data_IF_297679480379
#
_entry.id   IF_297679480379
#
_cell.length_a   1.000
_cell.length_b   1.000
_cell.length_c   1.000
_cell.angle_alpha   90.00
_cell.angle_beta   90.00
_cell.angle_gamma   90.00
#
_symmetry.space_group_name_H-M   'P 1'
#
loop_
_entity.id
_entity.type
_entity.pdbx_description
1 polymer ?
#
# COMPACT_ATOMS: atom_id res chain seq x y z
N UNK A 1 -13.76 36.25 32.11
CA UNK A 1 -14.76 35.69 30.99
C UNK A 1 -14.69 35.81 29.50
N UNK A 2 -14.25 37.09 29.05
CA UNK A 2 -14.47 37.50 27.44
C UNK A 2 -13.24 36.43 26.75
N UNK A 3 -12.63 36.09 27.17
CA UNK A 3 -11.22 35.71 26.62
C UNK A 3 -11.64 33.88 26.50
N UNK A 4 -12.40 34.01 27.68
CA UNK A 4 -12.45 32.06 27.79
C UNK A 4 -13.56 31.94 27.10
N UNK A 5 -14.51 32.70 26.68
CA UNK A 5 -15.73 32.45 25.23
C UNK A 5 -15.36 32.59 24.05
N UNK A 6 -14.12 33.34 24.20
CA UNK A 6 -12.84 32.89 22.98
C UNK A 6 -12.79 32.01 22.15
N UNK A 7 -11.89 31.51 23.01
CA UNK A 7 -11.57 30.37 23.35
C UNK A 7 -12.66 29.09 22.97
N UNK A 8 -13.17 29.04 23.41
CA UNK A 8 -14.34 28.11 22.89
C UNK A 8 -15.19 27.75 21.36
N UNK A 9 -14.95 29.53 20.89
CA UNK A 9 -15.70 29.37 19.71
C UNK A 9 -14.76 29.53 18.79
N UNK A 10 -13.29 28.98 18.85
CA UNK A 10 -12.15 28.58 17.74
C UNK A 10 -12.20 27.08 17.55
N UNK A 11 -13.10 26.37 18.54
CA UNK A 11 -12.94 24.88 18.67
C UNK A 11 -14.09 24.45 17.74
N UNK A 12 -14.62 24.99 17.07
CA UNK A 12 -16.22 24.49 16.75
C UNK A 12 -16.15 24.26 14.73
N UNK A 13 -14.83 24.48 14.18
CA UNK A 13 -14.55 24.21 13.30
C UNK A 13 -13.58 22.73 12.58
N UNK A 14 -13.65 22.04 13.39
CA UNK A 14 -13.04 20.69 12.84
C UNK A 14 -14.03 20.05 12.08
N UNK A 15 -14.21 20.94 10.66
CA UNK A 15 -14.49 19.88 9.43
C UNK A 15 -13.74 18.37 9.82
N UNK A 16 -14.20 17.54 10.45
CA UNK A 16 -13.98 16.29 10.09
C UNK A 16 -13.93 16.09 8.49
N UNK A 17 -12.52 16.49 7.95
CA UNK A 17 -12.04 15.48 6.61
C UNK A 17 -12.63 14.22 6.75
N UNK A 18 -13.40 13.61 5.74
CA UNK A 18 -13.51 12.16 5.67
C UNK A 18 -12.26 11.62 5.26
N UNK A 19 -11.01 11.38 6.39
CA UNK A 19 -10.12 10.97 5.82
C UNK A 19 -10.35 9.52 5.15
N UNK A 20 -9.97 9.77 3.60
CA UNK A 20 -9.86 8.10 3.35
C UNK A 20 -8.74 7.47 3.83
N UNK A 21 -9.03 6.48 4.62
CA UNK A 21 -8.25 5.46 5.18
C UNK A 21 -7.95 4.13 4.68
N UNK A 22 -6.98 4.25 3.88
CA UNK A 22 -5.96 3.14 3.09
C UNK A 22 -6.27 1.59 4.18
N UNK A 23 -6.27 0.74 3.66
CA UNK A 23 -6.43 -0.35 4.26
C UNK A 23 -5.95 -1.58 3.67
N UNK A 24 -5.25 -2.68 4.17
CA UNK A 24 -4.78 -3.78 3.64
C UNK A 24 -5.98 -5.09 2.81
N UNK A 25 -6.03 -4.85 1.71
CA UNK A 25 -6.25 -6.38 0.91
C UNK A 25 -5.59 -7.30 0.73
N UNK A 26 -5.29 -8.44 1.11
CA UNK A 26 -4.44 -9.43 0.40
C UNK A 26 -5.10 -10.46 -0.46
N UNK A 27 -5.91 -10.57 -0.63
CA UNK A 27 -6.48 -11.52 -1.65
C UNK A 27 -5.54 -12.84 -1.95
N UNK A 28 -5.09 -13.66 -0.87
CA UNK A 28 -4.06 -14.19 -1.51
C UNK A 28 -4.60 -15.55 -1.99
N UNK A 29 -6.12 -16.15 -1.64
CA UNK A 29 -6.42 -17.37 -2.44
C UNK A 29 -6.86 -17.03 -4.03
N UNK A 30 -7.21 -15.67 -4.01
CA UNK A 30 -7.31 -15.33 -5.32
C UNK A 30 -5.62 -15.42 -6.86
N UNK A 31 -4.75 -14.77 -5.28
CA UNK A 31 -3.59 -15.20 -5.78
C UNK A 31 -3.02 -16.43 -6.43
N UNK A 32 -3.05 -17.46 -5.23
CA UNK A 32 -2.83 -18.28 -5.41
C UNK A 32 -3.21 -19.23 -7.08
N UNK A 33 -4.62 -19.13 -6.67
CA UNK A 33 -5.85 -19.44 -8.24
C UNK A 33 -4.99 -18.93 -9.58
N UNK A 34 -4.38 -18.02 -9.19
CA UNK A 34 -4.16 -17.25 -10.30
C UNK A 34 -2.37 -17.90 -10.81
N UNK A 35 -1.69 -17.58 -9.83
CA UNK A 35 -0.45 -18.01 -9.68
C UNK A 35 -0.09 -19.49 -10.14
N UNK A 36 -1.54 -20.08 -10.03
CA UNK A 36 -1.10 -21.98 -10.03
C UNK A 36 -1.70 -22.48 -10.95
N UNK A 37 -2.73 -21.84 -11.90
CA UNK A 37 -3.09 -21.89 -13.54
C UNK A 37 -2.16 -23.21 -14.46
N UNK A 38 -3.14 -23.74 -14.67
CA UNK A 38 -3.08 -24.69 -15.77
C UNK A 38 -1.58 -24.67 -16.48
N UNK A 39 -1.12 -23.53 -17.31
CA UNK A 39 -0.28 -22.70 -17.94
C UNK A 39 1.29 -22.56 -16.87
N UNK A 40 1.56 -23.35 -15.27
CA UNK A 40 1.98 -23.41 -14.87
C UNK A 40 2.59 -24.93 -14.74
N UNK A 41 1.90 -25.74 -15.60
CA UNK A 41 2.04 -26.71 -15.18
C UNK A 41 2.09 -27.40 -13.64
N UNK A 42 3.05 -28.71 -13.56
CA UNK A 42 3.05 -29.27 -12.36
C UNK A 42 3.79 -28.44 -11.24
N UNK A 43 4.05 -27.01 -11.51
CA UNK A 43 4.89 -26.47 -10.85
C UNK A 43 4.24 -25.09 -10.11
N UNK A 44 3.39 -24.93 -9.49
CA UNK A 44 2.71 -23.49 -9.13
C UNK A 44 3.40 -23.07 -8.05
N UNK A 45 3.42 -21.62 -8.37
CA UNK A 45 3.68 -20.62 -7.34
C UNK A 45 2.91 -20.19 -5.95
N UNK A 46 3.28 -20.30 -5.16
CA UNK A 46 2.57 -20.61 -3.74
C UNK A 46 2.66 -18.92 -3.64
N UNK A 47 1.88 -18.07 -3.33
CA UNK A 47 2.09 -16.79 -2.91
C UNK A 47 2.05 -16.72 -1.03
N UNK A 48 2.86 -16.15 -0.65
CA UNK A 48 3.20 -16.15 0.86
C UNK A 48 2.78 -14.78 1.45
N UNK A 49 1.67 -14.31 1.50
CA UNK A 49 1.55 -13.07 2.53
C UNK A 49 2.04 -12.94 4.08
N UNK A 50 3.41 -12.25 4.11
CA UNK A 50 3.87 -12.00 5.00
C UNK A 50 2.84 -11.42 6.27
N UNK A 51 3.68 -10.42 7.75
CA UNK A 51 3.18 -9.69 8.38
C UNK A 51 2.64 -8.48 7.73
N UNK A 52 1.46 -7.80 7.54
CA UNK A 52 1.32 -6.43 7.51
C UNK A 52 2.16 -5.52 8.34
N UNK A 53 2.83 -4.33 7.67
CA UNK A 53 3.73 -3.51 8.01
C UNK A 53 2.95 -1.83 7.33
N UNK A 54 3.36 -0.74 8.72
CA UNK A 54 2.64 0.41 8.67
C UNK A 54 3.70 1.51 8.40
N UNK A 55 3.75 2.52 7.23
CA UNK A 55 4.21 3.08 7.13
C UNK A 55 3.94 4.49 7.16
N UNK A 56 4.47 5.62 8.36
CA UNK A 56 3.57 6.75 8.45
C UNK A 56 4.23 7.68 7.15
N UNK A 57 3.61 8.16 6.19
CA UNK A 57 3.52 8.87 5.20
C UNK A 57 2.59 9.56 4.77
N UNK A 58 2.42 10.45 5.35
CA UNK A 58 0.81 11.73 4.99
C UNK A 58 0.79 11.93 3.75
N UNK A 59 1.99 12.05 3.25
CA UNK A 59 2.32 12.79 1.76
C UNK A 59 1.66 12.10 0.30
N UNK A 60 2.47 10.57 1.20
CA UNK A 60 2.15 9.34 -0.23
C UNK A 60 0.81 8.79 0.07
N UNK A 61 -0.45 9.31 1.08
CA UNK A 61 -1.53 9.04 0.61
C UNK A 61 -2.26 8.72 -0.25
N UNK A 62 -1.90 9.61 -1.45
CA UNK A 62 -2.92 10.24 -2.45
C UNK A 62 -1.63 10.08 -3.23
N UNK A 63 -1.72 9.31 -4.19
CA UNK A 63 -0.48 9.82 -5.09
C UNK A 63 -0.87 10.48 -6.56
N UNK A 64 -0.11 11.45 -7.11
CA UNK A 64 -0.45 12.27 -8.08
C UNK A 64 0.37 12.38 -9.35
N UNK A 65 1.40 11.83 -9.03
CA UNK A 65 2.89 12.39 -9.71
C UNK A 65 3.84 10.92 -9.54
N UNK A 66 4.72 10.47 -10.67
CA UNK A 66 5.32 9.52 -10.98
C UNK A 66 6.44 9.99 -9.61
N UNK A 67 6.60 11.36 -9.84
CA UNK A 67 7.75 10.87 -8.49
C UNK A 67 7.26 10.86 -6.63
N UNK A 68 5.74 10.86 -6.57
CA UNK A 68 5.77 9.73 -5.52
C UNK A 68 5.49 8.95 -5.39
N UNK A 69 5.14 8.06 -6.59
CA UNK A 69 5.30 6.73 -6.50
C UNK A 69 6.75 6.05 -6.38
N UNK A 70 7.99 6.75 -7.76
CA UNK A 70 9.26 6.58 -7.06
C UNK A 70 9.58 7.06 -5.53
N UNK A 71 9.16 7.75 -4.79
CA UNK A 71 9.33 7.67 -3.80
C UNK A 71 8.42 7.19 -2.46
N UNK A 72 7.74 6.88 -2.64
CA UNK A 72 6.75 5.32 -2.32
C UNK A 72 7.60 4.18 -2.46
N UNK A 73 8.40 3.46 -3.65
CA UNK A 73 8.91 2.33 -3.73
C UNK A 73 10.09 2.38 -3.07
N UNK A 74 10.83 3.66 -3.14
CA UNK A 74 12.38 3.56 -2.13
C UNK A 74 12.37 3.55 -0.63
N UNK A 75 10.69 3.45 -0.32
CA UNK A 75 10.51 2.94 1.31
C UNK A 75 10.34 1.14 1.30
N UNK A 76 11.30 0.96 0.52
CA UNK A 76 11.45 -0.61 0.20
C UNK A 76 11.36 -1.14 1.87
N UNK A 77 10.80 -2.02 2.49
CA UNK A 77 10.61 -3.13 3.65
C UNK A 77 11.00 -4.75 3.49
N UNK A 78 12.44 -4.79 4.12
CA UNK A 78 12.45 -6.29 3.40
C UNK A 78 14.02 -6.75 2.82
N UNK A 79 14.14 -8.16 2.18
CA UNK A 79 15.18 -8.50 1.13
C UNK A 79 14.79 -7.97 -0.10
N UNK A 80 15.22 -8.23 -0.98
CA UNK A 80 15.39 -7.85 -2.57
C UNK A 80 14.23 -8.90 -3.07
N UNK A 81 14.08 -9.76 -2.62
CA UNK A 81 13.57 -11.10 -2.83
C UNK A 81 12.04 -11.09 -2.35
N UNK A 82 11.30 -10.07 -2.04
CA UNK A 82 10.27 -9.82 -1.01
C UNK A 82 9.80 -9.02 -1.90
N UNK A 83 8.31 -8.70 -2.09
CA UNK A 83 7.37 -7.92 -2.80
C UNK A 83 6.83 -6.80 -1.57
N UNK A 84 6.85 -6.03 -2.18
CA UNK A 84 5.81 -4.93 -0.99
C UNK A 84 4.74 -4.44 -2.13
N UNK A 85 3.76 -4.93 -0.99
CA UNK A 85 2.11 -4.50 -1.70
C UNK A 85 2.15 -3.13 -1.22
N UNK A 86 1.87 -2.27 -1.07
CA UNK A 86 1.87 -0.67 -0.82
C UNK A 86 0.18 -0.43 -0.98
N UNK A 87 -0.23 -0.35 0.12
CA UNK A 87 -2.07 0.01 0.16
C UNK A 87 -2.21 1.94 0.27
N UNK A 88 -2.88 2.56 -0.48
CA UNK A 88 -2.81 4.00 -0.39
C UNK A 88 -4.27 4.38 -0.36
N UNK A 89 -4.73 5.84 0.10
CA UNK A 89 -5.85 6.34 -0.66
C UNK A 89 -6.21 5.99 -1.88
N UNK A 90 -5.56 6.35 -2.67
CA UNK A 90 -5.95 6.79 -4.02
C UNK A 90 -4.17 7.16 -5.50
N UNK A 91 -4.37 6.76 -6.23
CA UNK A 91 -3.68 6.88 -7.11
C UNK A 91 -4.06 7.24 -8.56
N UNK A 92 -3.24 8.26 -8.96
CA UNK A 92 -3.40 8.37 -10.09
C UNK A 92 -2.20 9.07 -11.15
N UNK A 93 -0.80 8.17 -10.76
CA UNK A 93 -0.03 8.93 -11.98
C UNK A 93 0.50 7.00 -11.74
N UNK A 94 1.08 6.45 -12.75
CA UNK A 94 2.07 5.69 -13.14
C UNK A 94 3.03 5.20 -14.06
N UNK A 95 4.52 5.17 -14.49
CA UNK A 95 4.61 4.75 -15.87
C UNK A 95 4.84 6.40 -16.99
N UNK A 96 4.76 7.95 -16.05
CA UNK A 96 5.07 8.98 -17.05
C UNK A 96 3.86 9.24 -17.32
N UNK A 97 2.34 8.61 -17.31
CA UNK A 97 0.72 8.70 -17.05
C UNK A 97 0.07 9.37 -15.99
N UNK A 98 -0.36 10.36 -16.32
CA UNK A 98 -1.85 10.69 -15.34
C UNK A 98 -2.59 10.55 -16.06
N UNK A 99 -3.74 10.00 -15.43
CA UNK A 99 -5.24 9.48 -15.44
C UNK A 99 -5.37 9.34 -13.96
N UNK A 100 -6.81 9.59 -13.65
CA UNK A 100 -7.78 9.33 -12.63
C UNK A 100 -8.05 7.65 -12.61
N UNK A 101 -7.88 7.01 -13.56
CA UNK A 101 -8.19 5.53 -13.90
C UNK A 101 -7.64 4.37 -13.10
N UNK A 102 -6.41 5.17 -13.11
CA UNK A 102 -4.72 4.22 -12.57
C UNK A 102 -5.48 3.81 -11.09
N UNK A 103 -5.14 2.73 -10.91
CA UNK A 103 -5.97 2.12 -9.79
C UNK A 103 -4.75 1.23 -8.67
N UNK A 104 -3.75 0.88 -9.58
CA UNK A 104 -2.44 0.29 -9.14
C UNK A 104 -0.98 0.75 -10.03
N UNK A 105 -0.18 0.72 -9.44
CA UNK A 105 0.76 0.71 -10.61
C UNK A 105 2.12 0.07 -9.60
N UNK A 106 2.54 -1.01 -10.45
CA UNK A 106 4.01 -1.48 -10.07
C UNK A 106 5.59 -1.49 -10.88
N UNK A 107 7.00 -1.21 -10.28
CA UNK A 107 7.87 -1.69 -11.11
C UNK A 107 7.97 -2.59 -12.13
N UNK A 108 8.46 -2.23 -13.35
CA UNK A 108 8.70 -3.33 -14.54
C UNK A 108 10.20 -3.54 -15.01
N UNK A 109 10.92 -4.86 -14.26
CA UNK A 109 10.61 -5.48 -13.08
C UNK A 109 11.03 -4.49 -12.06
N UNK A 110 10.63 -5.16 -11.11
CA UNK A 110 11.24 -4.80 -9.39
C UNK A 110 10.48 -5.26 -8.83
N UNK A 111 10.59 -4.42 -7.20
CA UNK A 111 9.70 -5.39 -6.08
C UNK A 111 9.24 -4.71 -5.25
N UNK A 112 8.42 -3.42 -5.70
CA UNK A 112 7.23 -2.71 -5.04
C UNK A 112 6.26 -2.66 -5.86
N UNK A 113 5.00 -2.83 -5.59
CA UNK A 113 3.41 -1.64 -6.18
C UNK A 113 2.79 -1.06 -5.25
N UNK A 114 2.25 -0.64 -5.65
CA UNK A 114 1.13 -0.05 -4.81
C UNK A 114 -0.02 0.02 -5.30
N UNK A 115 -1.16 -0.31 -5.11
CA UNK A 115 -2.58 0.15 -5.46
C UNK A 115 -3.24 0.94 -3.72
N UNK A 116 -4.88 1.49 -5.14
CA UNK A 116 -5.87 2.00 -4.30
C UNK A 116 -6.25 0.91 -3.38
N UNK A 117 -6.29 1.13 -1.56
CA UNK A 117 -7.03 0.48 -1.04
C UNK A 117 -8.58 0.35 -1.35
N UNK A 118 -9.45 0.88 -1.88
CA UNK A 118 -10.40 0.89 -1.97
C UNK A 118 -10.90 -0.49 -3.21
N UNK A 119 -10.24 -0.15 -4.53
CA UNK A 119 -10.13 -1.10 -5.43
C UNK A 119 -9.58 -2.45 -5.22
N UNK A 120 -8.65 -3.00 -4.84
CA UNK A 120 -8.23 -3.98 -4.02
C UNK A 120 -9.10 -4.71 -2.85
N UNK A 121 -9.84 -3.96 -2.80
CA UNK A 121 -11.11 -4.60 -1.76
C UNK A 121 -12.61 -4.75 -2.51
N UNK A 122 -12.41 -4.53 -3.89
CA UNK A 122 -13.50 -4.70 -5.20
C UNK A 122 -13.23 -5.93 -5.24
N UNK A 123 -14.36 -5.51 -6.43
CA UNK A 123 -14.79 -7.24 -6.74
C UNK A 123 -13.30 -7.53 -7.85
N UNK A 124 -12.32 -6.77 -8.10
CA UNK A 124 -11.49 -7.11 -9.41
C UNK A 124 -10.02 -7.33 -8.57
N UNK A 125 -9.93 -7.26 -6.88
CA UNK A 125 -8.94 -6.93 -6.06
C UNK A 125 -7.73 -8.09 -6.52
N UNK A 126 -8.40 -9.60 -5.86
CA UNK A 126 -7.52 -10.24 -6.83
C UNK A 126 -6.92 -10.21 -8.13
N UNK A 127 -7.71 -9.53 -9.58
CA UNK A 127 -6.81 -9.41 -10.52
C UNK A 127 -5.76 -7.81 -10.63
N UNK A 128 -6.43 -7.05 -9.72
CA UNK A 128 -5.56 -5.98 -9.42
C UNK A 128 -4.04 -6.57 -9.05
N UNK A 129 -3.86 -6.96 -7.52
CA UNK A 129 -2.48 -7.56 -7.02
C UNK A 129 -2.28 -8.73 -7.69
N UNK A 130 -2.60 -9.44 -8.71
CA UNK A 130 -1.98 -10.11 -9.41
C UNK A 130 -1.26 -9.46 -10.88
N UNK A 131 -1.90 -8.58 -11.00
CA UNK A 131 -1.48 -7.80 -12.22
C UNK A 131 -0.32 -6.92 -11.86
N UNK A 132 -0.66 -6.43 -11.07
CA UNK A 132 0.50 -5.57 -10.36
C UNK A 132 2.30 -6.50 -10.01
N UNK A 133 1.86 -7.65 -9.35
CA UNK A 133 2.36 -8.53 -9.31
C UNK A 133 3.07 -8.94 -10.37
N UNK A 134 2.39 -9.43 -11.57
CA UNK A 134 2.63 -9.47 -13.13
C UNK A 134 3.87 -8.51 -13.46
N UNK A 135 3.69 -6.72 -13.16
CA UNK A 135 4.79 -5.88 -13.27
C UNK A 135 6.35 -6.58 -12.74
N UNK A 136 6.31 -6.38 -11.10
CA UNK A 136 7.31 -7.06 -10.57
C UNK A 136 7.72 -7.80 -11.14
N UNK A 137 6.68 -9.28 -11.60
CA UNK A 137 7.60 -10.38 -12.33
C UNK A 137 8.42 -9.84 -13.65
N UNK A 138 8.17 -8.86 -14.39
CA UNK A 138 8.96 -8.47 -15.48
C UNK A 138 7.79 -8.50 -16.59
N UNK A 139 6.64 -8.65 -16.04
CA UNK A 139 5.30 -8.90 -17.54
C UNK A 139 4.81 -7.16 -17.64
N UNK A 140 5.24 -6.85 -19.34
CA UNK A 140 4.53 -5.88 -19.75
C UNK A 140 3.34 -6.14 -20.12
N UNK A 141 2.47 -5.01 -20.42
CA UNK A 141 1.14 -4.67 -20.46
C UNK A 141 0.67 -5.75 -22.00
N UNK A 142 -0.48 -6.13 -22.31
CA UNK A 142 -0.97 -7.03 -23.23
C UNK A 142 -2.21 -6.49 -23.71
N UNK A 143 -2.29 -6.86 -25.05
CA UNK A 143 -3.80 -6.16 -26.00
C UNK A 143 -4.45 -7.33 -25.91
N UNK A 144 -5.73 -7.79 -25.18
CA UNK A 144 -6.75 -8.53 -25.38
C UNK A 144 -7.28 -8.91 -24.12
N UNK A 145 -8.15 -10.24 -23.85
CA UNK A 145 -9.01 -10.16 -22.50
C UNK A 145 -7.46 -11.32 -21.93
N UNK A 146 -6.91 -10.69 -21.07
CA UNK A 146 -5.63 -11.41 -20.22
C UNK A 146 -5.54 -10.63 -19.20
N UNK A 147 -4.66 -11.18 -18.03
CA UNK A 147 -4.27 -10.73 -16.81
C UNK A 147 -3.54 -9.41 -17.41
N UNK A 148 -2.79 -9.07 -17.81
CA UNK A 148 -1.62 -8.19 -17.85
C UNK A 148 -2.16 -7.16 -19.42
N UNK A 149 -3.98 -6.87 -19.39
CA UNK A 149 -4.45 -5.92 -20.05
C UNK A 149 -4.18 -4.54 -18.92
N UNK A 150 -4.05 -3.72 -19.61
CA UNK A 150 -4.08 -1.99 -18.67
C UNK A 150 -5.04 -1.53 -18.30
N UNK A 151 -6.60 -2.17 -18.84
CA UNK A 151 -7.76 -1.92 -17.93
C UNK A 151 -8.29 -3.90 -17.39
N UNK A 152 -8.45 -3.62 -15.54
CA UNK A 152 -9.23 -4.68 -15.53
C UNK A 152 -10.59 -5.11 -16.53
N UNK A 153 -10.63 -6.24 -16.28
CA UNK A 153 -11.71 -6.85 -17.34
C UNK A 153 -11.91 -7.91 -17.02
N UNK A 154 -11.97 -8.36 -15.60
CA UNK A 154 -12.22 -10.25 -15.13
C UNK A 154 -11.15 -11.03 -16.12
N UNK A 155 -10.76 -11.03 -16.87
CA UNK A 155 -9.37 -12.12 -16.82
C UNK A 155 -8.26 -12.51 -16.08
N UNK A 156 -7.48 -13.51 -15.28
CA UNK A 156 -6.47 -13.37 -14.92
C UNK A 156 -6.13 -14.50 -15.83
N UNK A 157 -6.14 -14.63 -17.31
CA UNK A 157 -5.05 -15.61 -17.77
C UNK A 157 -3.62 -15.21 -18.03
N UNK A 158 -2.92 -15.90 -17.40
CA UNK A 158 -1.49 -15.79 -17.75
C UNK A 158 -1.13 -17.25 -18.97
N UNK A 159 -0.65 -16.72 -19.94
CA UNK A 159 0.01 -17.26 -21.13
C UNK A 159 1.48 -18.22 -20.85
N UNK A 160 1.67 -19.06 -21.89
CA UNK A 160 2.59 -19.62 -21.46
C UNK A 160 4.10 -19.39 -21.24
N UNK A 161 4.23 -18.03 -22.24
CA UNK A 161 5.46 -17.13 -22.45
C UNK A 161 5.25 -15.96 -21.12
N UNK A 162 4.46 -15.39 -20.41
CA UNK A 162 4.32 -14.67 -19.73
C UNK A 162 4.77 -15.86 -18.15
N UNK A 163 4.31 -16.74 -18.20
CA UNK A 163 4.37 -17.80 -17.21
C UNK A 163 6.23 -18.25 -17.43
N UNK A 164 6.54 -18.45 -18.30
CA UNK A 164 8.38 -18.51 -18.74
C UNK A 164 9.23 -17.01 -17.98
N UNK A 165 8.70 -15.94 -18.54
CA UNK A 165 9.05 -15.03 -18.03
C UNK A 165 8.99 -14.69 -16.52
N UNK A 166 8.21 -15.16 -15.98
CA UNK A 166 7.60 -14.92 -14.24
C UNK A 166 8.92 -15.98 -13.59
N UNK A 167 9.07 -17.31 -14.31
CA UNK A 167 10.04 -18.50 -13.47
C UNK A 167 11.42 -17.99 -13.69
N UNK A 168 12.01 -16.69 -14.49
CA UNK A 168 13.28 -16.08 -14.59
C UNK A 168 13.58 -14.83 -13.64
N UNK A 169 12.42 -14.32 -13.00
CA UNK A 169 12.55 -13.54 -11.97
C UNK A 169 13.00 -13.84 -10.82
N UNK A 170 13.86 -13.24 -10.14
CA UNK A 170 14.89 -13.29 -8.81
C UNK A 170 13.49 -13.08 -7.36
N UNK A 171 12.25 -12.65 -7.87
CA UNK A 171 11.22 -12.44 -6.72
C UNK A 171 10.51 -14.57 -6.87
N UNK A 172 10.88 -14.96 -7.65
CA UNK A 172 10.67 -16.61 -7.19
C UNK A 172 11.62 -17.30 -6.84
N UNK A 173 11.10 -17.72 -5.63
CA UNK A 173 11.89 -18.74 -5.04
C UNK A 173 11.73 -19.90 -4.89
N UNK A 174 12.94 -21.10 -4.68
CA UNK A 174 12.99 -22.29 -4.49
C UNK A 174 13.56 -23.02 -3.54
N UNK A 175 13.06 -24.30 -2.83
CA UNK A 175 13.90 -24.86 -2.07
C UNK A 175 14.05 -26.72 -2.68
N UNK A 176 13.73 -26.40 -4.16
CA UNK A 176 13.74 -27.48 -5.44
C UNK A 176 12.58 -28.66 -4.70
N UNK A 177 11.31 -28.09 -4.35
CA UNK A 177 10.16 -28.91 -3.92
C UNK A 177 8.99 -28.00 -4.45
N UNK A 178 9.23 -26.86 -4.15
CA UNK A 178 8.04 -26.09 -4.44
C UNK A 178 8.26 -24.05 -5.16
N UNK A 179 7.75 -23.75 -5.40
CA UNK A 179 8.19 -21.95 -5.97
C UNK A 179 7.20 -21.16 -4.97
N UNK A 180 7.66 -20.18 -4.44
CA UNK A 180 7.21 -19.37 -4.05
C UNK A 180 7.31 -17.82 -4.14
N UNK A 181 6.33 -16.82 -3.86
CA UNK A 181 6.96 -15.59 -4.02
C UNK A 181 6.48 -14.86 -2.42
N UNK A 182 6.94 -14.51 -1.52
CA UNK A 182 6.94 -13.96 0.02
C UNK A 182 6.49 -12.77 -0.25
N UNK A 183 5.63 -11.79 0.12
CA UNK A 183 5.52 -10.44 0.36
C UNK A 183 4.64 -9.96 1.63
N UNK A 184 4.95 -8.41 1.68
CA UNK A 184 4.91 -7.64 2.61
C UNK A 184 4.02 -7.22 2.67
N UNK A 185 2.68 -6.65 2.76
CA UNK A 185 1.37 -5.50 3.11
C UNK A 185 1.65 -4.60 3.62
N UNK A 186 1.55 -3.72 2.66
CA UNK A 186 2.36 -1.85 3.34
C UNK A 186 1.61 -1.45 3.31
N UNK A 187 0.66 -1.00 4.79
CA UNK A 187 0.15 0.35 4.50
C UNK A 187 0.62 1.47 4.81
N UNK A 188 0.09 2.50 3.87
CA UNK A 188 0.69 3.80 3.90
C UNK A 188 -0.35 5.20 5.17
N UNK A 189 -0.04 5.53 6.47
CA UNK A 189 -0.84 5.84 7.16
C UNK A 189 -0.47 7.73 7.64
N UNK A 190 -1.58 8.37 7.93
CA UNK A 190 -1.06 9.88 8.26
C UNK A 190 -0.63 9.63 9.65
N UNK A 191 -0.75 8.79 10.44
CA UNK A 191 -0.45 8.59 11.89
C UNK A 191 -0.62 6.88 12.07
N UNK A 192 0.42 6.52 13.10
CA UNK A 192 0.41 5.09 13.16
C UNK A 192 -0.88 4.54 13.88
N UNK A 193 -1.43 3.58 13.45
CA UNK A 193 -3.03 3.12 13.80
C UNK A 193 -2.76 2.75 15.57
N UNK A 194 -2.13 2.68 16.09
CA UNK A 194 -1.62 2.72 17.44
C UNK A 194 -0.61 3.36 18.08
N UNK A 195 -1.22 4.60 18.66
CA UNK A 195 -0.26 5.69 18.99
C UNK A 195 0.47 5.05 20.07
N UNK A 196 2.04 5.40 19.89
CA UNK A 196 3.28 5.82 21.00
C UNK A 196 2.55 6.75 21.62
N UNK A 197 1.90 6.64 23.21
CA UNK A 197 1.53 7.87 24.04
C UNK A 197 2.92 8.67 24.16
N UNK A 198 2.29 9.74 23.56
CA UNK A 198 2.70 11.29 24.01
C UNK A 198 3.88 11.12 25.34
N UNK A 199 5.13 11.08 25.31
CA UNK A 199 5.84 11.32 26.40
C UNK A 199 4.93 11.72 27.55
N UNK A 200 4.82 11.64 29.01
CA UNK A 200 3.67 12.65 29.72
C UNK A 200 4.55 14.22 30.35
N UNK A 201 5.59 14.37 29.79
CA UNK A 201 6.53 15.68 29.35
C UNK A 201 5.76 16.57 29.28
N UNK A 202 4.76 16.42 28.68
CA UNK A 202 3.61 17.68 28.53
C UNK A 202 2.84 17.64 29.07
N UNK A 203 2.03 16.64 29.94
CA UNK A 203 1.67 16.54 31.73
C UNK A 203 2.19 17.52 32.20
N UNK A 204 3.62 16.88 32.74
CA UNK A 204 4.88 17.59 33.33
C UNK A 204 4.76 19.23 33.25
N UNK A 205 4.67 19.71 32.10
CA UNK A 205 5.23 21.23 31.37
C UNK A 205 3.65 21.47 31.84
N UNK A 206 2.48 21.25 31.35
CA UNK A 206 1.11 21.68 31.50
C UNK A 206 1.22 21.72 33.32
N UNK A 207 1.75 20.68 34.29
CA UNK A 207 1.31 21.23 35.70
C UNK A 207 2.89 22.21 35.99
N UNK A 208 3.54 22.21 35.68
CA UNK A 208 4.57 22.76 36.31
C UNK A 208 4.23 24.59 35.82
N UNK A 209 3.72 24.64 34.51
CA UNK A 209 3.07 25.89 34.08
C UNK A 209 2.08 26.47 34.88
N UNK A 210 1.40 25.47 35.56
CA UNK A 210 -0.02 25.37 36.64
C UNK A 210 0.59 26.14 37.25
N UNK A 211 1.54 25.31 38.48
CA UNK A 211 2.19 25.86 39.49
C UNK A 211 2.88 27.47 39.37
N UNK A 212 3.55 27.72 38.11
CA UNK A 212 3.60 28.99 38.28
C UNK A 212 2.49 30.34 38.24
N UNK A 213 1.60 29.94 37.62
CA UNK A 213 0.49 30.63 36.89
C UNK A 213 -0.16 30.85 38.50
N UNK A 214 -0.42 29.92 39.29
CA UNK A 214 -0.96 29.97 40.47
C UNK A 214 0.18 30.49 41.96
N UNK A 215 1.00 30.16 41.68
CA UNK A 215 2.31 31.09 42.68
C UNK A 215 1.81 33.06 42.07
N UNK A 216 1.61 33.26 40.94
CA UNK A 216 1.60 34.64 40.71
C UNK A 216 0.19 35.42 40.71
N UNK A 217 -0.69 34.52 41.29
CA UNK A 217 -2.00 35.23 41.01
C UNK A 217 -2.05 35.47 42.59
N UNK A 218 -1.18 35.26 43.74
CA UNK A 218 -1.77 35.22 45.35
C UNK A 218 -0.50 36.29 45.79
N UNK A 219 -0.02 36.93 44.67
CA UNK A 219 0.87 38.51 44.67
C UNK A 219 -0.46 39.29 44.73
#
# INVERSE_FOLDING_TARGET
MKAFKMLLLTFGFLVAAQAKAGFITTNELALDAIFSQASFGNNPIDIRIGVASEIIAPSLLNITSNAEVSQLFNLHIGALNIVNFYFIDTISACGGTINAGIVGCGELPGNDFVVESSFASGRFGGELLAHELGHNLGLAHLTGSFLMNPSLNNNTTLTTGEVSTIRTSSLVQTDGQGFWIDINPVLIVAKASTPVPEPSTLVLLLLSVGFLVRKNIKK
#
